data_IF_149362351009
#
_entry.id   IF_149362351009
#
_cell.length_a   1.000
_cell.length_b   1.000
_cell.length_c   1.000
_cell.angle_alpha   90.00
_cell.angle_beta   90.00
_cell.angle_gamma   90.00
#
_symmetry.space_group_name_H-M   'P 1'
#
loop_
_entity.id
_entity.type
_entity.pdbx_description
1 polymer ?
#
# COMPACT_ATOMS: atom_id res chain seq x y z
N UNK A 1 22.38 20.19 -6.43
CA UNK A 1 20.85 19.96 -6.28
C UNK A 1 20.84 19.57 -5.12
N UNK A 2 19.54 19.20 -4.43
CA UNK A 2 18.86 18.90 -3.04
C UNK A 2 18.72 17.50 -3.23
N UNK A 3 19.15 16.60 -2.41
CA UNK A 3 18.49 15.44 -2.57
C UNK A 3 17.41 15.02 -1.86
N UNK A 4 16.56 14.25 -2.55
CA UNK A 4 15.25 13.72 -2.34
C UNK A 4 15.27 13.18 -1.26
N UNK A 5 14.38 12.47 0.11
CA UNK A 5 14.44 11.63 1.01
C UNK A 5 14.95 10.06 0.26
N UNK A 6 15.91 9.47 1.77
CA UNK A 6 16.45 8.52 0.71
C UNK A 6 15.56 7.03 0.17
N UNK A 7 14.40 6.50 0.56
CA UNK A 7 13.21 5.97 0.76
C UNK A 7 13.79 6.51 -1.02
N UNK A 8 12.63 7.74 -1.42
CA UNK A 8 12.82 7.57 -2.81
C UNK A 8 13.61 8.59 -3.80
N UNK A 9 14.79 8.06 -3.15
CA UNK A 9 15.82 7.92 -4.13
C UNK A 9 16.39 6.69 -4.48
N UNK A 10 15.81 6.02 -3.30
CA UNK A 10 16.22 4.09 -3.55
C UNK A 10 15.31 3.90 -4.67
N UNK A 11 14.10 4.28 -4.37
CA UNK A 11 12.94 3.95 -5.72
C UNK A 11 13.35 4.63 -6.64
N UNK A 12 13.86 6.14 -7.16
CA UNK A 12 14.15 6.38 -7.91
C UNK A 12 15.83 5.16 -9.30
N UNK A 13 16.25 4.48 -8.02
CA UNK A 13 17.83 3.74 -8.71
C UNK A 13 16.66 2.31 -9.39
N UNK A 14 16.02 1.65 -8.38
CA UNK A 14 15.94 1.03 -8.10
C UNK A 14 14.85 0.55 -9.47
N UNK A 15 14.06 2.15 -10.12
CA UNK A 15 13.40 1.62 -11.48
C UNK A 15 14.01 2.07 -12.48
N UNK A 16 15.65 2.01 -12.55
CA UNK A 16 16.06 1.40 -13.50
C UNK A 16 16.01 0.32 -14.12
N UNK A 17 16.01 -1.05 -12.91
CA UNK A 17 16.09 -2.36 -13.05
C UNK A 17 14.77 -3.41 -13.10
N UNK A 18 13.76 -2.54 -12.12
CA UNK A 18 12.49 -2.89 -12.15
C UNK A 18 11.30 -1.75 -13.32
N UNK A 19 10.23 -2.48 -13.62
CA UNK A 19 9.64 -1.91 -15.05
C UNK A 19 8.53 -0.62 -14.33
N UNK A 20 8.07 -1.07 -13.15
CA UNK A 20 7.27 -0.52 -12.22
C UNK A 20 7.73 -0.66 -11.11
N UNK A 21 6.21 0.37 -10.20
CA UNK A 21 6.87 0.59 -8.53
C UNK A 21 4.96 0.72 -8.53
N UNK A 22 4.59 -0.01 -7.09
CA UNK A 22 3.12 0.52 -6.86
C UNK A 22 2.73 -1.53 -6.06
N UNK A 23 1.58 -1.01 -5.54
CA UNK A 23 1.05 -2.90 -4.60
C UNK A 23 0.59 -3.49 -5.38
N UNK A 24 0.95 -5.11 -5.43
CA UNK A 24 -0.02 -5.49 -5.63
C UNK A 24 -1.26 -6.18 -4.73
N UNK A 25 -2.43 -6.04 -5.35
CA UNK A 25 -3.67 -5.89 -4.98
C UNK A 25 -4.55 -7.05 -5.42
N UNK A 26 -4.93 -8.19 -4.64
CA UNK A 26 -5.82 -9.58 -4.45
C UNK A 26 -6.76 -8.66 -3.47
N UNK A 27 -7.83 -9.14 -4.97
CA UNK A 27 -9.93 -8.65 -4.67
C UNK A 27 -10.38 -10.11 -4.10
N UNK A 28 -10.89 -10.09 -2.88
CA UNK A 28 -11.31 -11.50 -2.44
C UNK A 28 -12.42 -11.67 -2.17
N UNK A 29 -13.13 -9.87 -2.57
CA UNK A 29 -15.01 -10.65 -2.67
C UNK A 29 -15.22 -10.26 -4.31
N UNK A 30 -16.15 -10.90 -4.34
CA UNK A 30 -16.67 -10.71 -5.78
C UNK A 30 -18.06 -10.97 -5.63
N UNK A 31 -18.70 -10.27 -4.49
CA UNK A 31 -20.40 -9.58 -4.60
C UNK A 31 -20.53 -8.76 -6.12
N UNK A 32 -22.15 -9.24 -6.09
CA UNK A 32 -22.66 -7.50 -6.88
C UNK A 32 -22.13 -5.92 -6.44
N UNK A 33 -22.18 -5.90 -5.60
CA UNK A 33 -22.02 -5.03 -4.96
C UNK A 33 -20.24 -4.31 -5.00
N UNK A 34 -19.20 -5.61 -5.00
CA UNK A 34 -18.18 -5.30 -4.96
C UNK A 34 -17.49 -5.42 -6.45
N UNK A 35 -18.38 -5.90 -7.50
CA UNK A 35 -18.23 -5.80 -9.00
C UNK A 35 -19.10 -4.66 -9.65
N UNK A 36 -19.75 -3.85 -8.94
CA UNK A 36 -20.28 -2.84 -9.49
C UNK A 36 -18.86 -1.21 -8.56
N UNK A 37 -18.58 -1.81 -7.36
CA UNK A 37 -17.72 -0.36 -6.89
C UNK A 37 -16.15 -1.07 -6.96
N UNK A 38 -15.60 -1.79 -7.31
CA UNK A 38 -14.08 -2.27 -7.25
C UNK A 38 -13.38 -1.11 -8.38
N UNK A 39 -13.97 -0.35 -9.35
CA UNK A 39 -12.62 0.17 -10.14
C UNK A 39 -13.39 1.58 -9.07
N UNK A 40 -14.35 2.07 -9.02
CA UNK A 40 -14.07 3.08 -8.12
C UNK A 40 -13.31 2.89 -6.98
N UNK A 41 -12.93 1.80 -6.34
CA UNK A 41 -12.56 1.75 -5.06
C UNK A 41 -11.00 1.59 -5.64
N UNK A 42 -10.48 1.24 -6.52
CA UNK A 42 -9.30 0.63 -7.13
C UNK A 42 -8.42 2.30 -7.53
N UNK A 43 -8.98 3.60 -8.11
CA UNK A 43 -9.18 4.42 -8.72
C UNK A 43 -8.71 5.16 -7.42
N UNK A 44 -9.66 5.04 -5.99
CA UNK A 44 -9.50 6.01 -4.98
C UNK A 44 -8.07 5.86 -4.24
N UNK A 45 -7.59 3.87 -4.37
CA UNK A 45 -6.63 3.82 -3.28
C UNK A 45 -5.24 4.39 -4.32
N UNK A 46 -5.44 4.07 -5.70
CA UNK A 46 -4.10 5.03 -7.22
C UNK A 46 -4.02 6.61 -6.51
N UNK A 47 -5.26 7.68 -6.61
CA UNK A 47 -5.25 8.96 -5.93
C UNK A 47 -4.77 8.93 -4.37
N UNK A 48 -5.17 8.41 -3.50
CA UNK A 48 -4.40 7.90 -1.91
C UNK A 48 -2.81 7.74 -1.96
N UNK A 49 -2.97 7.31 -3.30
CA UNK A 49 -1.33 7.09 -2.96
C UNK A 49 -0.59 7.99 -3.53
N UNK A 50 -1.13 8.92 -4.99
CA UNK A 50 -0.96 9.71 -5.55
C UNK A 50 -0.73 10.96 -5.42
N UNK A 51 -1.99 11.24 -3.68
CA UNK A 51 -1.50 12.64 -3.04
C UNK A 51 -0.55 12.79 -2.26
N UNK A 52 -0.53 11.59 -1.57
CA UNK A 52 0.74 11.63 -0.33
C UNK A 52 2.03 11.79 -1.36
N UNK A 53 2.18 10.95 -2.28
CA UNK A 53 3.22 10.73 -2.89
C UNK A 53 4.44 11.92 -3.56
N UNK A 54 2.95 13.44 -4.15
CA UNK A 54 2.56 14.23 -4.67
C UNK A 54 3.19 15.53 -3.33
N UNK A 55 2.40 15.62 -2.19
CA UNK A 55 2.98 16.65 -1.19
C UNK A 55 4.30 15.76 -0.69
N UNK A 56 4.59 14.97 -0.52
CA UNK A 56 6.15 14.83 0.14
C UNK A 56 7.31 15.56 -1.25
N UNK A 57 6.52 15.48 -2.86
CA UNK A 57 7.37 16.05 -3.82
C UNK A 57 7.20 17.67 -3.73
N UNK A 58 6.30 18.40 -3.18
CA UNK A 58 6.01 19.67 -3.12
C UNK A 58 7.24 19.79 -1.47
N UNK A 59 7.05 19.44 -0.73
CA UNK A 59 7.74 19.55 0.05
C UNK A 59 9.56 19.43 -0.56
N UNK A 60 9.92 18.58 -0.98
CA UNK A 60 11.32 18.61 -1.39
C UNK A 60 11.23 19.79 -2.55
N UNK A 61 10.46 20.02 -3.24
CA UNK A 61 10.32 21.13 -4.26
C UNK A 61 10.62 22.66 -3.68
N UNK A 62 9.90 22.62 -2.49
CA UNK A 62 10.36 23.47 -1.44
C UNK A 62 11.94 23.80 -1.02
N UNK A 63 12.54 22.52 -0.83
CA UNK A 63 14.07 22.84 -0.30
C UNK A 63 14.67 23.20 -1.94
N UNK A 64 14.72 24.10 -3.04
CA UNK A 64 15.44 23.77 -3.70
C UNK A 64 15.09 22.21 -4.76
N UNK A 65 14.95 20.91 -4.38
CA UNK A 65 14.69 20.03 -4.94
C UNK A 65 14.32 20.18 -6.64
N UNK A 66 14.38 18.95 -7.67
CA UNK A 66 14.01 18.90 -8.63
C UNK A 66 12.63 18.12 -8.56
N UNK A 67 11.65 18.55 -9.12
CA UNK A 67 10.28 18.10 -8.66
C UNK A 67 10.07 16.89 -10.48
N UNK A 68 10.98 16.78 -11.23
CA UNK A 68 10.88 16.42 -12.34
C UNK A 68 11.14 14.77 -11.71
N UNK A 69 12.06 14.59 -10.64
CA UNK A 69 12.09 13.37 -10.52
C UNK A 69 10.98 12.81 -9.72
N UNK A 70 10.28 13.26 -9.29
CA UNK A 70 9.13 12.35 -8.99
C UNK A 70 8.09 12.10 -9.67
N UNK A 71 8.32 13.15 -10.99
CA UNK A 71 6.99 12.84 -12.07
C UNK A 71 7.89 11.98 -13.11
N UNK A 72 9.54 11.51 -13.09
CA UNK A 72 9.28 10.42 -13.60
C UNK A 72 9.38 8.80 -13.23
N UNK A 73 9.96 9.32 -11.37
CA UNK A 73 9.24 8.24 -10.50
C UNK A 73 7.63 7.53 -10.65
N UNK A 74 6.67 8.66 -10.64
CA UNK A 74 5.02 8.52 -11.16
C UNK A 74 4.81 7.73 -12.55
N UNK A 75 5.57 8.31 -13.43
CA UNK A 75 5.31 7.61 -14.61
C UNK A 75 5.38 5.79 -14.79
N UNK A 76 5.93 5.42 -13.96
CA UNK A 76 6.22 3.91 -13.46
C UNK A 76 5.78 3.10 -12.47
N UNK A 77 4.52 4.16 -11.83
CA UNK A 77 3.38 3.97 -11.23
C UNK A 77 2.50 3.02 -11.96
N UNK A 78 2.41 1.51 -10.82
CA UNK A 78 0.95 0.56 -11.70
C UNK A 78 0.62 -0.16 -10.29
N UNK A 79 -0.58 -0.36 -10.04
CA UNK A 79 -0.88 -1.11 -9.65
C UNK A 79 -1.14 -2.46 -10.01
N UNK A 80 -0.99 -3.88 -9.56
CA UNK A 80 -1.06 -5.10 -10.00
C UNK A 80 -2.12 -5.43 -8.94
N UNK A 81 -3.31 -5.61 -9.90
CA UNK A 81 -4.40 -6.63 -9.51
C UNK A 81 -4.49 -8.28 -9.36
N UNK A 82 -4.40 -8.72 -9.01
CA UNK A 82 -4.61 -10.19 -8.70
C UNK A 82 -6.46 -10.86 -8.84
N UNK A 83 -7.19 -11.17 -9.88
CA UNK A 83 -8.67 -11.79 -9.26
C UNK A 83 -8.90 -13.18 -10.34
N UNK A 84 -9.37 -13.90 -9.02
CA UNK A 84 -9.61 -15.09 -9.69
C UNK A 84 -10.92 -15.68 -8.57
N UNK A 85 -11.96 -15.03 -8.80
CA UNK A 85 -13.13 -15.65 -8.37
C UNK A 85 -13.39 -17.23 -7.93
N UNK A 86 -12.65 -17.79 -8.80
CA UNK A 86 -12.82 -19.03 -8.51
C UNK A 86 -11.58 -19.46 -7.54
N UNK A 87 -10.99 -18.91 -6.96
CA UNK A 87 -9.80 -19.04 -6.27
C UNK A 87 -9.38 -18.30 -4.92
N UNK A 88 -10.27 -17.40 -4.64
CA UNK A 88 -9.51 -16.17 -4.28
C UNK A 88 -11.01 -15.65 -3.53
N UNK A 89 -11.89 -16.06 -3.96
CA UNK A 89 -12.98 -15.18 -3.21
C UNK A 89 -13.46 -15.72 -1.31
N UNK A 90 -13.76 -15.30 -0.60
CA UNK A 90 -13.86 -15.24 0.87
C UNK A 90 -12.34 -15.99 1.40
N UNK A 91 -11.12 -16.03 0.54
CA UNK A 91 -10.23 -16.51 0.88
C UNK A 91 -9.23 -15.92 2.63
N UNK A 92 -8.42 -16.70 3.26
CA UNK A 92 -8.17 -16.05 4.34
C UNK A 92 -6.55 -15.73 3.94
N UNK A 93 -6.22 -14.61 4.76
CA UNK A 93 -5.00 -14.25 4.75
C UNK A 93 -4.06 -14.65 4.55
N UNK A 94 -3.73 -15.85 5.60
CA UNK A 94 -2.57 -16.90 5.75
C UNK A 94 -2.89 -17.37 4.30
N UNK A 95 -3.39 -17.57 3.34
CA UNK A 95 -3.98 -18.06 2.11
C UNK A 95 -3.92 -17.43 0.85
N UNK A 96 -3.52 -16.15 0.90
CA UNK A 96 -3.05 -14.95 -0.11
C UNK A 96 -1.94 -15.06 0.64
N UNK A 97 -0.92 -14.62 1.49
CA UNK A 97 0.08 -14.43 1.66
C UNK A 97 0.82 -15.51 1.20
N UNK A 98 0.51 -16.80 1.51
CA UNK A 98 1.31 -17.96 0.76
C UNK A 98 1.01 -17.92 -0.87
N UNK A 99 0.12 -16.96 -1.18
CA UNK A 99 0.12 -17.40 -2.94
C UNK A 99 0.77 -15.88 -3.39
N UNK A 100 1.07 -15.13 -2.75
CA UNK A 100 1.66 -14.11 -2.71
C UNK A 100 3.23 -14.39 -2.61
N UNK A 101 3.84 -14.97 -1.82
CA UNK A 101 4.88 -15.43 -1.63
C UNK A 101 5.37 -16.27 -3.31
N UNK A 102 4.36 -17.34 -3.36
CA UNK A 102 4.79 -17.77 -4.74
C UNK A 102 4.85 -17.24 -5.75
N UNK A 103 3.62 -16.22 -5.99
CA UNK A 103 3.94 -15.19 -7.01
C UNK A 103 5.36 -14.47 -6.60
N UNK A 104 5.35 -13.80 -6.18
CA UNK A 104 6.84 -13.58 -5.91
C UNK A 104 7.81 -14.34 -6.11
N UNK A 105 7.96 -15.23 -5.85
CA UNK A 105 9.42 -16.73 -5.87
C UNK A 105 9.49 -17.02 -7.32
N UNK A 106 8.31 -17.23 -8.26
CA UNK A 106 7.94 -17.04 -10.05
C UNK A 106 8.68 -16.38 -10.33
N UNK A 107 8.77 -14.82 -10.16
CA UNK A 107 9.58 -13.76 -10.63
C UNK A 107 11.19 -14.02 -9.73
N UNK A 108 11.50 -14.40 -9.06
CA UNK A 108 12.81 -14.66 -7.93
C UNK A 108 13.14 -13.45 -7.70
N UNK A 109 11.83 -12.40 -7.30
CA UNK A 109 12.13 -11.11 -6.81
C UNK A 109 12.21 -10.90 -5.04
N UNK A 110 12.27 -12.00 -4.63
CA UNK A 110 12.41 -12.17 -3.03
C UNK A 110 13.17 -11.03 -2.44
N UNK A 111 12.79 -10.31 -1.21
CA UNK A 111 12.98 -9.37 -0.61
C UNK A 111 14.00 -8.59 -1.38
N UNK A 112 13.97 -7.79 -2.35
CA UNK A 112 14.52 -7.22 -3.66
C UNK A 112 14.22 -5.88 -4.03
N UNK A 113 12.83 -5.53 -3.80
CA UNK A 113 11.83 -4.46 -3.89
C UNK A 113 10.90 -4.15 -2.88
N UNK A 114 10.45 -3.66 -2.89
CA UNK A 114 9.27 -3.15 -1.77
C UNK A 114 7.75 -3.68 -2.63
N UNK A 115 7.78 -4.08 -3.32
CA UNK A 115 6.63 -4.67 -4.65
C UNK A 115 6.36 -5.94 -4.20
N UNK A 116 7.56 -6.78 -4.01
CA UNK A 116 7.96 -7.71 -3.67
C UNK A 116 7.46 -8.29 -1.97
N UNK A 117 7.54 -7.37 -1.47
CA UNK A 117 7.30 -7.36 0.20
C UNK A 117 6.02 -7.49 0.83
N UNK A 118 5.80 -6.54 0.30
CA UNK A 118 3.77 -7.01 0.54
C UNK A 118 2.84 -6.68 -0.46
N UNK A 119 1.46 -7.00 -0.32
CA UNK A 119 0.31 -7.08 -0.69
C UNK A 119 -0.41 -6.86 0.26
N UNK A 120 -1.55 -5.92 -0.85
CA UNK A 120 -3.05 -5.21 -0.37
C UNK A 120 -4.17 -6.56 -0.88
N UNK A 121 -5.00 -6.84 0.52
CA UNK A 121 -6.17 -7.99 0.12
C UNK A 121 -7.40 -6.41 0.30
N UNK A 122 -7.99 -6.29 -0.73
CA UNK A 122 -9.73 -6.28 -0.73
C UNK A 122 -10.48 -7.16 -0.52
N UNK A 123 -11.28 -7.50 0.55
CA UNK A 123 -12.15 -8.09 1.54
C UNK A 123 -12.90 -7.44 1.51
N UNK A 124 -14.60 -7.96 1.97
CA UNK A 124 -15.59 -7.55 2.24
C UNK A 124 -15.28 -6.05 3.04
N UNK A 125 -14.96 -6.57 4.21
CA UNK A 125 -14.64 -5.86 5.31
C UNK A 125 -13.85 -4.14 4.57
N UNK A 126 -13.07 -4.32 4.12
CA UNK A 126 -12.18 -3.14 3.52
C UNK A 126 -13.22 -2.24 2.55
N UNK A 127 -13.68 -3.31 1.56
CA UNK A 127 -15.01 -2.57 0.63
C UNK A 127 -15.99 -1.72 1.31
N UNK A 128 -16.69 -2.53 2.26
CA UNK A 128 -17.61 -1.30 3.18
C UNK A 128 -17.14 -0.20 3.34
N UNK A 129 -15.78 -0.31 3.90
CA UNK A 129 -15.09 1.22 4.54
C UNK A 129 -14.67 2.28 3.53
N UNK A 130 -14.72 1.49 2.26
CA UNK A 130 -14.22 2.15 1.38
C UNK A 130 -15.57 2.64 -0.25
N UNK A 131 -16.41 2.30 0.36
CA UNK A 131 -17.60 2.69 -0.29
C UNK A 131 -18.38 4.00 -0.35
N UNK A 132 -18.75 4.51 -1.19
CA UNK A 132 -18.75 6.08 -1.25
C UNK A 132 -17.96 7.12 -1.34
N UNK A 133 -16.32 6.41 -1.57
CA UNK A 133 -15.12 7.37 -2.13
C UNK A 133 -15.30 7.40 -3.64
N UNK A 134 -14.35 8.27 -3.88
CA UNK A 134 -14.20 8.28 -5.14
C UNK A 134 -12.72 9.21 -5.55
N UNK A 135 -12.31 9.52 -6.57
CA UNK A 135 -10.72 10.17 -6.71
C UNK A 135 -11.08 11.23 -7.01
N UNK A 136 -12.20 12.04 -7.50
CA UNK A 136 -12.73 13.38 -7.60
C UNK A 136 -12.53 13.68 -6.30
N UNK A 137 -13.56 13.43 -5.45
CA UNK A 137 -13.88 13.63 -4.07
C UNK A 137 -12.01 14.34 -3.19
N UNK A 138 -11.51 13.17 -3.20
CA UNK A 138 -10.15 13.39 -2.91
C UNK A 138 -9.07 14.37 -3.46
N UNK A 139 -9.10 14.62 -4.69
CA UNK A 139 -8.70 15.82 -5.54
C UNK A 139 -9.29 16.72 -5.05
N UNK A 140 -10.53 16.90 -4.91
CA UNK A 140 -11.20 18.48 -4.49
C UNK A 140 -10.69 19.03 -3.22
N UNK A 141 -10.32 17.27 -2.75
CA UNK A 141 -10.10 18.20 -1.00
C UNK A 141 -8.83 18.86 -0.63
N UNK A 142 -8.83 20.35 -0.69
CA UNK A 142 -8.38 21.39 0.01
C UNK A 142 -7.35 21.79 1.37
N UNK A 143 -8.07 21.16 2.30
CA UNK A 143 -7.50 20.77 3.86
C UNK A 143 -7.59 19.05 4.13
N UNK A 144 -7.13 18.13 5.28
CA UNK A 144 -7.04 17.43 5.70
C UNK A 144 -7.94 17.59 6.37
N UNK A 145 -9.17 17.33 6.68
CA UNK A 145 -10.30 16.55 7.11
C UNK A 145 -10.29 15.54 7.76
N UNK A 146 -9.77 15.11 8.95
CA UNK A 146 -10.02 14.02 9.58
C UNK A 146 -10.76 13.34 9.15
N UNK A 147 -11.61 12.65 8.52
CA UNK A 147 -12.72 11.89 8.55
C UNK A 147 -13.21 10.75 9.63
N UNK A 148 -14.39 11.01 10.07
CA UNK A 148 -15.19 10.29 10.71
C UNK A 148 -14.83 8.92 10.39
N UNK A 149 -15.16 8.67 9.25
CA UNK A 149 -14.81 7.21 8.81
C UNK A 149 -13.83 6.89 8.31
N UNK A 150 -13.26 5.86 8.88
CA UNK A 150 -11.42 4.97 8.85
C UNK A 150 -11.65 4.17 7.51
N UNK A 151 -10.89 4.84 6.73
CA UNK A 151 -11.32 3.90 5.73
C UNK A 151 -9.66 3.02 5.06
N UNK A 152 -9.86 1.96 5.35
CA UNK A 152 -8.54 1.14 5.57
C UNK A 152 -8.81 -0.08 4.44
N UNK A 153 -7.84 -0.96 3.74
CA UNK A 153 -7.00 -2.15 3.26
C UNK A 153 -6.26 -2.57 4.12
N UNK A 154 -6.46 -4.29 4.17
CA UNK A 154 -5.53 -4.77 4.58
C UNK A 154 -4.03 -5.28 4.05
N UNK A 155 -2.99 -5.22 4.75
CA UNK A 155 -1.96 -5.14 3.85
C UNK A 155 -1.00 -6.21 4.82
N UNK A 156 -0.67 -7.38 3.86
CA UNK A 156 0.02 -8.47 4.49
C UNK A 156 1.48 -8.18 4.00
N UNK A 157 2.48 -8.52 4.44
CA UNK A 157 3.82 -9.04 4.64
C UNK A 157 4.15 -10.70 4.46
N UNK A 158 4.74 -10.59 3.24
CA UNK A 158 5.33 -11.96 2.64
C UNK A 158 5.96 -13.02 3.84
N UNK A 159 7.08 -12.26 4.33
CA UNK A 159 7.72 -13.03 4.91
C UNK A 159 7.81 -12.15 6.28
N UNK A 160 7.16 -11.96 7.08
CA UNK A 160 7.33 -11.48 8.41
C UNK A 160 8.45 -12.47 9.37
N UNK A 161 8.78 -11.54 10.28
CA UNK A 161 9.43 -12.12 11.43
C UNK A 161 8.33 -12.68 12.65
N UNK A 162 8.18 -13.66 13.15
CA UNK A 162 7.38 -13.88 14.00
C UNK A 162 8.21 -14.35 15.26
N UNK A 163 8.46 -13.22 16.35
CA UNK A 163 9.15 -13.62 17.64
C UNK A 163 7.99 -14.30 18.79
N UNK A 164 8.09 -15.66 18.21
CA UNK A 164 7.76 -16.86 19.57
C UNK A 164 7.75 -16.21 20.96
N UNK A 165 7.12 -15.54 21.25
CA UNK A 165 7.29 -15.17 23.04
C UNK A 165 7.31 -13.57 23.59
N UNK A 166 6.38 -12.67 22.02
CA UNK A 166 5.71 -11.36 22.90
C UNK A 166 4.46 -11.99 22.79
N UNK A 167 3.71 -10.97 23.70
CA UNK A 167 2.85 -11.24 24.24
C UNK A 167 1.37 -10.81 23.43
N UNK A 168 2.18 -10.08 22.42
CA UNK A 168 1.96 -8.95 20.99
C UNK A 168 1.80 -9.52 19.81
N UNK A 169 1.53 -11.07 19.67
CA UNK A 169 2.28 -12.12 18.36
C UNK A 169 1.54 -10.94 17.06
N UNK A 170 2.74 -10.12 16.49
CA UNK A 170 2.36 -9.63 15.06
C UNK A 170 2.05 -10.93 14.20
N UNK A 171 1.46 -11.26 13.01
CA UNK A 171 1.05 -12.32 12.23
C UNK A 171 1.84 -11.85 11.05
N UNK A 172 2.15 -10.53 11.19
CA UNK A 172 2.51 -9.88 9.39
C UNK A 172 1.51 -9.44 8.59
N UNK A 173 0.70 -8.49 9.07
CA UNK A 173 -0.57 -7.68 8.54
C UNK A 173 -1.15 -6.65 9.27
N UNK A 174 -1.56 -5.78 8.91
CA UNK A 174 -2.43 -4.50 9.39
C UNK A 174 -3.79 -4.21 8.53
N UNK A 175 -4.56 -3.69 9.50
CA UNK A 175 -5.30 -2.32 8.45
C UNK A 175 -4.73 -1.27 8.46
N UNK A 176 -3.86 -1.17 6.76
CA UNK A 176 -3.16 0.19 6.56
C UNK A 176 -4.71 1.29 6.15
N UNK A 177 -4.65 2.52 6.88
CA UNK A 177 -5.25 3.50 6.05
C UNK A 177 -5.05 3.73 4.77
N UNK A 178 -6.31 3.99 3.81
CA UNK A 178 -5.67 4.30 2.85
C UNK A 178 -4.72 5.76 2.07
N UNK A 179 -5.01 6.64 3.25
CA UNK A 179 -4.08 7.83 2.84
C UNK A 179 -2.33 7.41 3.30
N UNK A 180 -2.17 6.18 4.35
CA UNK A 180 -0.86 6.20 4.34
C UNK A 180 -0.12 5.02 3.81
N UNK A 181 -0.65 4.84 2.40
CA UNK A 181 0.07 3.66 1.44
C UNK A 181 1.47 3.61 1.20
N UNK A 182 1.59 5.50 0.73
CA UNK A 182 2.73 5.46 0.23
C UNK A 182 3.68 6.01 1.82
N UNK A 183 3.62 6.25 2.68
CA UNK A 183 4.35 6.22 4.06
C UNK A 183 4.72 4.77 4.00
N UNK A 184 3.89 3.86 4.64
CA UNK A 184 3.82 2.38 4.38
C UNK A 184 5.10 1.64 3.38
N UNK A 185 4.50 1.98 1.94
CA UNK A 185 5.51 2.00 0.61
C UNK A 185 6.64 2.24 1.23
N UNK A 186 7.09 3.42 1.68
CA UNK A 186 8.40 4.15 1.42
C UNK A 186 9.00 3.31 2.92
N UNK A 187 8.45 3.32 3.54
CA UNK A 187 9.00 2.55 5.05
C UNK A 187 9.60 0.93 5.22
N UNK A 188 8.53 0.41 4.08
CA UNK A 188 9.19 -1.20 3.48
C UNK A 188 10.77 -1.35 2.82
N UNK A 189 11.12 -0.01 2.48
CA UNK A 189 12.11 0.16 1.40
C UNK A 189 13.52 -0.62 2.61
N UNK A 190 13.91 -0.50 3.26
CA UNK A 190 14.79 -0.80 3.97
C UNK A 190 14.99 -1.92 4.99
N UNK A 191 13.88 -3.17 4.58
CA UNK A 191 13.97 -4.67 5.07
C UNK A 191 13.61 -4.46 6.43
N UNK A 192 12.99 -3.60 6.98
CA UNK A 192 12.56 -3.53 8.53
C UNK A 192 11.11 -4.15 8.21
N UNK A 193 11.03 -4.66 9.27
CA UNK A 193 9.89 -5.42 9.63
C UNK A 193 8.52 -4.29 9.31
N UNK A 194 7.21 -4.75 8.72
CA UNK A 194 5.80 -3.86 9.11
C UNK A 194 5.40 -3.61 10.60
N UNK A 195 6.13 -4.33 11.38
CA UNK A 195 5.67 -4.05 12.87
C UNK A 195 6.12 -2.86 13.43
N UNK A 196 7.04 -2.46 13.00
CA UNK A 196 7.38 -1.12 13.38
C UNK A 196 6.68 0.16 12.23
N UNK A 197 6.38 0.00 11.03
CA UNK A 197 5.93 0.43 10.22
C UNK A 197 4.46 0.69 10.68
N UNK A 198 3.60 -0.29 11.40
CA UNK A 198 2.53 0.33 12.44
C UNK A 198 2.83 0.71 13.49
N UNK A 199 3.15 0.48 14.10
CA UNK A 199 3.30 1.29 15.75
C UNK A 199 3.84 3.15 15.15
N UNK A 200 4.15 3.51 14.35
CA UNK A 200 4.38 4.69 13.59
C UNK A 200 2.55 4.99 13.08
N UNK A 201 2.27 4.38 12.44
CA UNK A 201 0.98 4.61 11.56
C UNK A 201 -0.04 4.71 12.44
N UNK A 202 0.03 3.83 13.71
CA UNK A 202 -1.03 3.66 14.99
C UNK A 202 -1.25 5.07 16.07
N UNK A 203 0.16 5.54 15.56
CA UNK A 203 0.42 7.07 16.69
C UNK A 203 -0.40 7.70 16.28
N UNK A 204 -1.37 7.95 14.54
CA UNK A 204 -2.08 9.47 14.64
C UNK A 204 -3.03 8.90 13.99
N UNK A 205 -3.38 7.05 13.95
CA UNK A 205 -4.89 6.81 13.21
C UNK A 205 -5.56 5.35 14.22
N UNK A 206 -6.76 6.10 14.83
CA UNK A 206 -7.49 5.72 15.74
C UNK A 206 -8.30 4.34 15.00
N UNK A 207 -8.00 3.28 15.43
CA UNK A 207 -8.68 2.33 14.64
C UNK A 207 -7.99 1.23 13.62
N UNK A 208 -6.77 1.07 14.12
CA UNK A 208 -5.86 0.41 12.94
C UNK A 208 -5.92 -0.65 13.73
N UNK A 209 -6.11 -2.29 13.62
CA UNK A 209 -5.57 -3.26 13.77
C UNK A 209 -4.28 -3.93 13.58
N UNK A 210 -3.40 -4.62 13.98
CA UNK A 210 -2.47 -5.33 13.41
C UNK A 210 -3.15 -6.73 14.12
N UNK A 211 -2.62 -7.50 13.24
CA UNK A 211 -2.88 -9.03 13.38
C UNK A 211 -1.62 -9.88 13.07
#
# INVERSE_FOLDING_TARGET
MARPPDTTWELFHNLRVHPSWGYVIYRTTYSSVSDAHFSTVFNYLEACIRKSFFAEAAEYASTGGDPAIYQGIWAQHSLTVIEDAMQLDGVSIDSIRARFEEWVDVQGQRDKFNKYRMCIVIDEECLQTLLGTSAEALDQETQYVRDKTVRYVKVVEAWPIIDEGDEDEFLGWMKCWSRALWDLWSMMGDGAEMSLSWDKISDFCPGVYRG
#
